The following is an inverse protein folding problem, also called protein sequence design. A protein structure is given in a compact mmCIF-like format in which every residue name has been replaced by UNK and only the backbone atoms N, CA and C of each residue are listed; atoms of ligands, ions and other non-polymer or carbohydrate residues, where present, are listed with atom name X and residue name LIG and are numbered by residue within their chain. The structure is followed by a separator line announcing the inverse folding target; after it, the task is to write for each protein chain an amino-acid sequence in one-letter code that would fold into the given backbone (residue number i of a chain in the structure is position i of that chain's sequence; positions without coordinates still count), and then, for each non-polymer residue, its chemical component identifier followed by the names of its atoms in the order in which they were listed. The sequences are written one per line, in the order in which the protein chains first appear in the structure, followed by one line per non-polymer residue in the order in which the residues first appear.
data_IF_952913701576
#
_entry.id   IF_952913701576
#
_cell.length_a   1.000
_cell.length_b   1.000
_cell.length_c   1.000
_cell.angle_alpha   90.00
_cell.angle_beta   90.00
_cell.angle_gamma   90.00
#
_symmetry.space_group_name_H-M   'P 1'
#
loop_
_entity.id
_entity.type
_entity.pdbx_description
1 polymer ?
#
# COMPACT_ATOMS: atom_id res chain seq x y z
N UNK A 1 -14.76 8.85 -46.85
CA UNK A 1 -14.50 9.37 -45.14
C UNK A 1 -15.53 9.43 -44.63
N UNK A 2 -16.89 8.80 -45.13
CA UNK A 2 -17.24 8.80 -44.01
C UNK A 2 -17.80 7.56 -42.76
N UNK A 3 -16.63 6.57 -42.52
CA UNK A 3 -16.65 5.28 -41.84
C UNK A 3 -16.16 5.49 -40.26
N UNK A 4 -14.95 6.43 -40.13
CA UNK A 4 -14.87 6.91 -38.97
C UNK A 4 -15.64 7.99 -37.99
N UNK A 5 -16.19 8.31 -38.93
CA UNK A 5 -17.83 9.30 -37.91
C UNK A 5 -18.66 8.17 -37.43
N UNK A 6 -18.75 7.30 -38.14
CA UNK A 6 -19.86 6.48 -37.48
C UNK A 6 -19.05 5.32 -36.82
N UNK A 7 -17.91 5.24 -36.86
CA UNK A 7 -17.25 4.65 -35.43
C UNK A 7 -17.40 5.17 -34.03
N UNK A 8 -16.27 6.22 -34.33
CA UNK A 8 -16.72 7.05 -32.95
C UNK A 8 -17.74 7.14 -32.62
N UNK A 9 -19.00 7.24 -33.05
CA UNK A 9 -20.32 7.61 -32.69
C UNK A 9 -21.05 6.91 -32.06
N UNK A 10 -20.48 5.65 -32.78
CA UNK A 10 -21.15 4.51 -31.45
C UNK A 10 -20.28 3.47 -30.56
N UNK A 11 -19.01 4.18 -30.57
CA UNK A 11 -18.14 4.20 -29.27
C UNK A 11 -18.74 5.04 -28.18
N UNK A 12 -19.00 6.40 -28.69
CA UNK A 12 -19.60 6.97 -28.00
C UNK A 12 -21.08 6.64 -27.25
N UNK A 13 -21.94 6.37 -27.77
CA UNK A 13 -23.14 5.57 -27.57
C UNK A 13 -22.88 4.51 -26.91
N UNK A 14 -21.98 3.62 -26.83
CA UNK A 14 -22.03 2.20 -25.92
C UNK A 14 -21.15 3.18 -24.74
N UNK A 15 -20.45 4.12 -24.25
CA UNK A 15 -19.72 4.22 -23.38
C UNK A 15 -20.77 5.01 -22.68
N UNK A 16 -21.84 5.88 -23.41
CA UNK A 16 -22.75 6.60 -23.02
C UNK A 16 -24.25 5.22 -22.47
N UNK A 17 -23.98 4.56 -22.68
CA UNK A 17 -25.36 3.39 -22.08
C UNK A 17 -24.41 2.55 -21.00
N UNK A 18 -23.07 2.30 -20.97
CA UNK A 18 -22.57 1.33 -19.70
C UNK A 18 -22.44 2.05 -19.00
N UNK A 19 -21.76 3.64 -18.99
CA UNK A 19 -21.63 4.45 -17.76
C UNK A 19 -23.36 4.28 -16.88
N UNK A 20 -24.40 4.56 -17.48
CA UNK A 20 -25.66 4.69 -17.01
C UNK A 20 -25.91 3.50 -16.56
N UNK A 21 -25.61 2.70 -16.82
CA UNK A 21 -25.64 0.84 -16.11
C UNK A 21 -24.83 0.90 -15.12
N UNK A 22 -23.61 1.10 -15.07
CA UNK A 22 -22.78 1.59 -14.21
C UNK A 22 -23.24 2.22 -12.90
N UNK A 23 -23.42 3.12 -12.95
CA UNK A 23 -24.22 3.92 -11.96
C UNK A 23 -25.48 3.89 -11.54
N UNK A 24 -26.36 2.61 -12.43
CA UNK A 24 -27.65 2.44 -11.87
C UNK A 24 -27.25 1.18 -11.27
N UNK A 25 -26.18 0.25 -11.76
CA UNK A 25 -25.88 -1.31 -10.81
C UNK A 25 -25.92 -0.97 -9.21
N UNK A 26 -26.59 -1.43 -8.31
CA UNK A 26 -25.80 -1.30 -7.24
C UNK A 26 -24.58 -1.81 -6.71
N UNK A 27 -24.59 -3.12 -7.64
CA UNK A 27 -23.34 -3.77 -7.66
C UNK A 27 -22.10 -2.71 -7.62
N UNK A 28 -21.69 -2.65 -8.77
CA UNK A 28 -20.98 -1.23 -9.46
C UNK A 28 -20.88 -0.02 -8.31
N UNK A 29 -21.38 0.22 -7.43
CA UNK A 29 -21.82 0.91 -6.90
C UNK A 29 -20.98 1.03 -5.81
N UNK A 30 -21.40 0.16 -4.67
CA UNK A 30 -21.01 -0.49 -3.76
C UNK A 30 -19.66 -1.08 -3.36
N UNK A 31 -19.05 -2.03 -4.92
CA UNK A 31 -17.58 -1.91 -5.10
C UNK A 31 -17.35 -0.81 -5.12
N UNK A 32 -17.41 0.23 -5.78
CA UNK A 32 -16.92 1.29 -6.01
C UNK A 32 -16.73 2.38 -5.08
N UNK A 33 -17.72 2.47 -4.33
CA UNK A 33 -17.58 3.21 -3.03
C UNK A 33 -17.83 2.75 -1.65
N UNK A 34 -18.51 1.69 -1.58
CA UNK A 34 -18.63 1.69 -0.13
C UNK A 34 -17.14 0.24 0.36
N UNK A 35 -17.18 -0.36 -0.43
CA UNK A 35 -15.86 -1.21 -0.37
C UNK A 35 -14.28 -0.54 -0.01
N UNK A 36 -14.01 0.76 -0.74
CA UNK A 36 -13.08 1.47 -0.57
C UNK A 36 -13.34 1.91 1.08
N UNK A 37 -14.07 2.77 1.14
CA UNK A 37 -14.70 3.03 2.93
C UNK A 37 -14.17 1.82 3.63
N UNK A 38 -15.04 0.78 3.37
CA UNK A 38 -15.03 -0.47 4.60
C UNK A 38 -13.08 -0.54 4.51
N UNK A 39 -12.09 -0.64 3.69
CA UNK A 39 -11.15 -1.20 3.64
C UNK A 39 -10.47 -0.05 3.44
N UNK A 40 -10.32 1.17 3.61
CA UNK A 40 -9.40 2.27 4.47
C UNK A 40 -9.88 2.40 5.97
N UNK A 41 -10.91 2.13 6.33
CA UNK A 41 -11.14 1.99 8.10
C UNK A 41 -10.34 0.60 8.08
N UNK A 42 -10.75 -0.13 7.65
CA UNK A 42 -9.90 -1.57 8.57
C UNK A 42 -8.59 -1.29 8.30
N UNK A 43 -7.70 -0.82 7.22
CA UNK A 43 -6.70 -0.70 7.35
C UNK A 43 -5.59 0.86 8.03
N UNK A 44 -6.36 1.95 8.33
CA UNK A 44 -6.59 3.09 8.71
C UNK A 44 -6.31 2.77 10.29
N UNK A 45 -7.49 2.27 10.77
CA UNK A 45 -7.80 2.19 11.87
C UNK A 45 -7.43 0.65 13.15
N UNK A 46 -7.99 -0.13 11.25
CA UNK A 46 -7.37 -1.80 12.43
C UNK A 46 -6.41 -2.21 12.68
N UNK A 47 -5.31 -1.97 11.47
CA UNK A 47 -3.89 -2.45 11.36
C UNK A 47 -3.21 -1.04 11.81
N UNK A 48 -3.49 0.10 12.44
CA UNK A 48 -2.68 0.86 13.00
C UNK A 48 -1.99 0.32 14.39
N UNK A 49 -0.98 0.12 14.41
CA UNK A 49 -0.11 -0.16 15.69
C UNK A 49 -0.27 1.21 16.65
N UNK A 50 0.02 2.34 16.29
CA UNK A 50 -0.18 3.50 16.94
C UNK A 50 -1.31 3.94 18.15
N UNK A 51 -1.88 3.48 18.05
CA UNK A 51 -3.41 3.08 19.05
C UNK A 51 -2.97 2.24 20.15
N UNK A 52 -2.09 1.19 20.32
CA UNK A 52 -1.92 0.20 21.25
C UNK A 52 -0.66 0.63 21.84
N UNK A 53 0.04 0.82 22.90
CA UNK A 53 1.12 0.61 23.34
C UNK A 53 2.12 -0.56 23.22
N UNK A 54 3.12 -0.25 22.61
CA UNK A 54 3.88 -1.70 22.34
C UNK A 54 4.59 -2.14 23.18
N UNK A 55 4.14 -3.57 24.34
CA UNK A 55 5.19 -3.67 25.10
C UNK A 55 6.52 -3.47 24.35
N UNK A 56 7.59 -3.16 25.44
CA UNK A 56 9.26 -3.45 25.15
C UNK A 56 9.55 -3.77 26.31
N UNK A 57 10.60 -4.33 26.05
CA UNK A 57 11.96 -4.24 27.50
C UNK A 57 12.63 -3.88 27.59
N UNK A 58 13.41 -2.73 28.35
CA UNK A 58 14.50 -1.82 28.20
C UNK A 58 15.18 -2.32 29.19
N UNK A 59 16.45 -2.42 28.82
CA UNK A 59 17.64 -3.17 29.74
C UNK A 59 18.56 -2.23 29.74
N UNK A 60 18.59 -1.84 30.98
CA UNK A 60 19.99 -0.74 31.37
C UNK A 60 20.70 -1.25 32.18
N UNK A 61 21.71 -1.70 31.77
CA UNK A 61 22.79 -2.22 32.46
C UNK A 61 23.62 -1.50 32.92
N UNK A 62 24.01 -0.51 33.18
CA UNK A 62 24.56 0.40 34.01
C UNK A 62 23.58 1.61 34.42
N UNK A 63 22.62 2.02 35.09
CA UNK A 63 21.98 2.98 35.94
C UNK A 63 22.96 3.95 36.60
N UNK A 64 23.33 5.17 35.48
CA UNK A 64 23.92 6.41 35.49
C UNK A 64 22.71 7.43 34.96
N UNK A 65 22.64 8.79 35.68
CA UNK A 65 21.85 9.72 35.33
C UNK A 65 21.66 10.06 34.14
N UNK A 66 22.88 9.55 33.29
CA UNK A 66 22.14 9.46 31.67
C UNK A 66 21.44 8.51 30.72
N UNK A 67 22.07 7.55 31.44
CA UNK A 67 21.03 6.27 31.11
C UNK A 67 20.09 6.26 31.82
N UNK A 68 19.36 6.97 32.90
CA UNK A 68 18.02 7.09 33.56
C UNK A 68 17.21 8.02 32.87
N UNK A 69 17.58 9.04 32.64
CA UNK A 69 17.19 10.35 31.74
C UNK A 69 16.20 9.78 30.08
N UNK A 70 17.35 8.94 29.66
CA UNK A 70 17.12 8.13 28.42
C UNK A 70 16.00 7.19 28.46
N UNK A 71 16.19 6.38 29.77
CA UNK A 71 15.12 5.58 29.91
C UNK A 71 13.77 6.22 30.21
N UNK A 72 13.99 7.65 31.17
CA UNK A 72 12.73 7.99 30.99
C UNK A 72 11.89 8.66 29.74
N UNK A 73 12.81 8.62 28.89
CA UNK A 73 12.35 9.49 28.10
C UNK A 73 11.65 8.16 26.96
N UNK A 74 12.23 6.82 26.94
CA UNK A 74 11.54 5.53 26.54
C UNK A 74 10.28 5.31 27.09
N UNK A 75 10.05 5.73 28.74
CA UNK A 75 8.79 5.58 29.28
C UNK A 75 7.54 6.54 29.28
N UNK A 76 8.11 7.81 28.33
CA UNK A 76 7.08 9.06 28.06
C UNK A 76 6.72 9.07 27.19
N UNK A 77 7.00 7.91 26.04
CA UNK A 77 6.98 7.99 24.73
C UNK A 77 5.37 7.38 24.44
N UNK A 78 4.16 7.99 23.67
CA UNK A 78 3.29 7.37 23.60
C UNK A 78 3.34 6.02 22.63
N UNK A 79 4.56 5.35 22.38
CA UNK A 79 4.58 4.64 21.37
C UNK A 79 5.04 3.15 22.11
N UNK A 80 5.23 3.48 23.44
CA UNK A 80 5.92 2.15 24.18
C UNK A 80 5.28 2.11 25.71
N UNK A 81 5.04 0.73 25.78
CA UNK A 81 4.70 0.49 27.09
C UNK A 81 5.87 -0.48 27.63
N UNK A 82 6.92 0.36 28.59
CA UNK A 82 8.35 -0.15 28.64
C UNK A 82 8.03 -1.04 29.90
N UNK A 83 8.72 -2.13 30.29
CA UNK A 83 9.33 -3.05 30.92
C UNK A 83 10.73 -2.59 31.50
N UNK A 84 11.27 -2.32 32.18
CA UNK A 84 12.51 -1.84 32.67
C UNK A 84 13.38 -3.18 33.80
N UNK A 85 13.98 -3.42 33.14
CA UNK A 85 15.36 -4.74 33.82
C UNK A 85 16.59 -4.40 33.78
N UNK A 86 17.17 -5.14 34.08
CA UNK A 86 19.16 -5.22 34.25
C UNK A 86 19.49 -6.07 33.39
N UNK A 87 18.64 -7.21 33.06
CA UNK A 87 18.97 -8.37 32.42
C UNK A 87 18.07 -8.79 31.50
N UNK A 88 18.74 -8.37 30.13
CA UNK A 88 18.12 -9.07 28.87
C UNK A 88 17.34 -10.66 29.09
N UNK A 89 18.20 -11.57 29.57
CA UNK A 89 17.95 -12.79 29.93
C UNK A 89 16.16 -13.08 30.15
N UNK A 90 15.97 -11.48 30.96
CA UNK A 90 14.36 -11.79 31.78
C UNK A 90 13.46 -11.58 30.63
N UNK A 91 13.51 -10.82 29.20
CA UNK A 91 13.05 -10.44 28.31
C UNK A 91 12.75 -11.14 26.89
N UNK A 92 14.17 -12.12 27.07
CA UNK A 92 14.34 -13.06 25.86
C UNK A 92 12.71 -14.01 25.97
N UNK A 93 12.57 -14.66 26.78
CA UNK A 93 11.11 -15.56 26.61
C UNK A 93 10.11 -14.82 26.04
N UNK A 94 9.75 -13.91 26.90
CA UNK A 94 9.02 -13.18 26.64
C UNK A 94 9.00 -12.15 25.42
N UNK A 95 9.87 -11.84 24.41
CA UNK A 95 9.92 -11.86 23.35
C UNK A 95 9.56 -12.67 22.59
N UNK A 96 10.04 -14.31 22.78
CA UNK A 96 9.55 -15.45 22.17
C UNK A 96 8.18 -15.47 22.53
N UNK A 97 7.66 -15.48 23.44
CA UNK A 97 6.43 -15.85 23.57
C UNK A 97 5.31 -14.96 23.08
N UNK A 98 5.90 -13.63 22.69
CA UNK A 98 5.12 -12.15 21.87
C UNK A 98 4.62 -11.38 23.12
N UNK A 99 4.83 -11.30 24.41
CA UNK A 99 4.54 -10.75 25.52
C UNK A 99 5.64 -9.23 25.27
N UNK A 100 6.02 -9.10 24.94
CA UNK A 100 7.42 -7.98 24.11
C UNK A 100 7.32 -8.32 22.55
N UNK A 101 7.23 -6.81 22.31
CA UNK A 101 7.43 -6.84 20.32
C UNK A 101 9.26 -6.28 20.33
N UNK A 102 9.56 -6.21 21.18
CA UNK A 102 11.59 -6.18 21.34
C UNK A 102 11.89 -5.87 21.92
N UNK A 103 13.40 -5.32 22.77
CA UNK A 103 13.77 -4.96 23.68
C UNK A 103 15.09 -3.95 23.61
N UNK A 104 14.93 -2.99 24.16
CA UNK A 104 15.86 -2.40 23.48
C UNK A 104 17.05 -2.04 24.85
N UNK A 105 18.24 -2.21 24.37
CA UNK A 105 19.06 -2.19 25.24
C UNK A 105 20.53 -1.29 25.10
N UNK A 106 20.74 -0.35 26.09
CA UNK A 106 21.69 0.37 26.48
C UNK A 106 22.34 -0.17 27.07
N UNK A 107 23.68 -0.10 26.85
CA UNK A 107 25.32 -0.81 26.96
C UNK A 107 25.88 -0.12 28.41
N UNK A 108 26.59 -1.21 29.27
CA UNK A 108 27.00 -0.51 30.29
C UNK A 108 27.90 0.67 30.16
N UNK A 109 28.77 1.04 28.86
CA UNK A 109 29.51 1.75 28.78
C UNK A 109 29.15 2.99 27.89
N UNK A 110 27.58 3.25 28.17
CA UNK A 110 27.05 4.17 27.02
C UNK A 110 27.05 5.08 27.60
N UNK A 111 27.28 5.79 29.13
CA UNK A 111 27.68 6.85 29.49
C UNK A 111 29.53 7.26 29.35
N UNK A 112 30.43 6.44 29.59
CA UNK A 112 31.62 6.59 29.15
C UNK A 112 31.85 6.72 27.86
N UNK A 113 31.17 6.23 27.03
CA UNK A 113 31.09 6.64 25.63
C UNK A 113 30.50 8.14 24.92
N UNK A 114 29.52 8.09 25.97
CA UNK A 114 28.43 9.42 25.52
C UNK A 114 29.76 11.03 25.80
N UNK A 115 30.07 10.82 27.08
CA UNK A 115 30.82 11.97 27.63
C UNK A 115 32.31 11.81 27.08
N UNK A 116 32.88 11.02 26.49
CA UNK A 116 34.19 11.01 25.28
C UNK A 116 33.70 11.62 24.01
N UNK A 117 32.51 12.12 23.93
CA UNK A 117 31.98 13.10 22.64
C UNK A 117 31.57 11.94 21.73
N UNK A 118 31.46 10.36 21.73
CA UNK A 118 31.32 9.53 20.81
C UNK A 118 29.16 9.09 20.62
N UNK A 119 29.09 8.72 20.08
CA UNK A 119 27.93 7.88 19.83
C UNK A 119 27.74 6.72 19.94
N UNK A 120 27.60 6.43 21.43
CA UNK A 120 27.40 4.78 21.90
C UNK A 120 25.90 4.02 20.81
N UNK A 121 26.24 3.09 20.72
CA UNK A 121 25.64 2.17 19.98
C UNK A 121 23.91 1.92 20.97
N UNK A 122 22.90 1.95 20.90
CA UNK A 122 22.08 1.05 21.09
C UNK A 122 21.47 0.08 20.25
N UNK A 123 21.28 -1.28 21.21
CA UNK A 123 20.63 -2.48 20.53
C UNK A 123 19.26 -2.06 20.23
N UNK A 124 18.88 -2.41 19.38
CA UNK A 124 17.20 -2.90 19.43
C UNK A 124 16.98 -3.94 18.72
N UNK A 125 16.57 -5.17 19.47
CA UNK A 125 16.42 -6.22 19.31
C UNK A 125 14.89 -6.60 19.24
N UNK A 126 14.57 -7.10 17.92
CA UNK A 126 13.23 -7.34 17.24
C UNK A 126 12.54 -8.96 16.94
N UNK A 127 11.36 -9.47 16.78
CA UNK A 127 11.29 -10.87 16.48
C UNK A 127 11.17 -10.25 14.79
N UNK A 128 12.45 -11.11 14.16
CA UNK A 128 12.12 -11.12 12.55
C UNK A 128 11.26 -11.76 11.89
N UNK A 129 9.99 -12.67 12.72
CA UNK A 129 8.81 -12.78 12.38
C UNK A 129 7.74 -12.37 12.32
N UNK A 130 8.04 -11.12 12.67
CA UNK A 130 7.14 -9.98 12.18
C UNK A 130 7.71 -8.64 11.90
N UNK A 131 7.73 -8.30 10.67
CA UNK A 131 8.72 -7.70 9.95
C UNK A 131 8.26 -5.84 10.50
N UNK A 132 6.87 -6.11 10.43
CA UNK A 132 6.53 -4.55 10.05
C UNK A 132 6.27 -4.37 11.77
N UNK A 133 6.14 -5.40 12.73
CA UNK A 133 6.40 -4.88 13.94
C UNK A 133 7.91 -4.99 14.52
N UNK A 134 8.51 -5.10 14.18
CA UNK A 134 10.04 -4.99 14.36
C UNK A 134 10.19 -3.47 13.42
N UNK A 135 10.20 -3.45 12.26
CA UNK A 135 10.73 -2.18 11.62
C UNK A 135 9.64 -1.12 12.23
N UNK A 136 8.74 -0.77 13.07
CA UNK A 136 8.48 -0.09 13.39
C UNK A 136 8.78 0.64 15.31
N UNK A 137 9.07 -1.04 16.19
CA UNK A 137 9.30 -0.64 16.95
C UNK A 137 11.23 -0.31 17.16
N UNK A 138 11.57 -0.83 16.23
CA UNK A 138 13.49 -0.32 15.48
C UNK A 138 13.09 1.28 15.22
N UNK A 139 12.30 1.74 14.48
CA UNK A 139 12.20 3.08 14.10
C UNK A 139 11.64 3.85 15.09
N UNK A 140 10.59 3.61 15.90
CA UNK A 140 10.24 4.47 17.32
C UNK A 140 11.29 4.11 18.61
N UNK A 141 12.27 3.03 18.68
CA UNK A 141 13.11 3.43 19.78
C UNK A 141 14.25 4.47 18.93
N UNK A 142 14.49 4.69 17.40
CA UNK A 142 15.80 5.57 17.06
C UNK A 142 15.34 6.88 17.28
N UNK A 143 13.64 7.38 16.73
CA UNK A 143 13.14 8.19 16.84
C UNK A 143 12.95 8.85 18.41
N UNK A 144 12.94 8.47 19.32
CA UNK A 144 13.08 8.67 20.93
C UNK A 144 14.50 8.62 21.19
N UNK A 145 15.34 8.33 20.66
CA UNK A 145 16.71 9.00 20.85
C UNK A 145 17.39 9.83 20.45
N UNK A 146 16.59 9.92 18.88
CA UNK A 146 16.96 11.21 18.55
C UNK A 146 16.23 12.35 19.02
N UNK A 147 15.02 12.14 19.45
CA UNK A 147 14.03 13.27 20.20
C UNK A 147 15.31 13.65 21.47
N UNK A 148 15.56 12.80 22.48
CA UNK A 148 16.23 12.78 23.58
C UNK A 148 17.86 13.20 23.29
N UNK A 149 18.19 13.21 22.45
CA UNK A 149 19.58 13.68 22.13
C UNK A 149 19.10 15.43 21.60
N UNK A 150 17.90 15.47 20.57
CA UNK A 150 17.79 17.47 20.68
C UNK A 150 17.58 18.27 21.89
N UNK A 151 16.79 17.50 22.61
CA UNK A 151 16.57 18.12 24.00
C UNK A 151 17.49 18.32 25.16
N UNK A 152 18.80 17.51 24.82
CA UNK A 152 20.09 17.77 25.75
C UNK A 152 20.80 18.33 25.26
N UNK A 153 20.97 18.60 23.71
CA UNK A 153 22.02 19.77 22.78
C UNK A 153 21.49 21.40 23.21
N UNK A 154 19.70 21.05 23.08
CA UNK A 154 18.77 22.15 23.60
C UNK A 154 19.57 23.05 25.17
N UNK A 155 19.74 22.36 25.95
CA UNK A 155 20.08 22.49 27.40
C UNK A 155 21.37 22.77 27.69
N UNK A 156 22.45 21.96 26.47
CA UNK A 156 24.16 22.34 26.82
C UNK A 156 24.44 22.97 25.65
N UNK A 157 24.04 24.18 25.83
CA UNK A 157 24.85 25.55 24.76
C UNK A 157 26.15 25.52 25.12
N UNK A 158 26.95 24.88 25.58
CA UNK A 158 28.66 25.23 25.66
C UNK A 158 29.40 24.28 25.07
N UNK A 159 28.97 23.13 24.99
CA UNK A 159 30.28 21.90 24.43
C UNK A 159 29.68 20.91 23.22
N UNK A 160 29.44 21.81 22.04
CA UNK A 160 28.98 21.35 21.13
C UNK A 160 30.07 20.65 20.24
N UNK A 161 30.21 19.04 20.15
CA UNK A 161 31.12 18.47 19.48
C UNK A 161 30.95 19.42 17.69
N UNK A 162 32.35 19.39 17.74
CA UNK A 162 32.82 20.04 16.28
C UNK A 162 31.68 19.13 14.87
N UNK A 163 31.39 18.27 14.39
CA UNK A 163 30.55 17.57 14.09
C UNK A 163 29.23 16.72 14.72
N UNK A 164 27.98 17.27 14.31
CA UNK A 164 26.63 16.70 14.98
C UNK A 164 25.75 16.19 13.47
N UNK A 165 26.31 14.87 13.63
CA UNK A 165 25.34 14.01 12.99
C UNK A 165 23.34 14.08 13.23
N UNK A 166 22.85 15.22 12.74
CA UNK A 166 21.59 14.83 12.97
C UNK A 166 20.57 13.28 12.02
N UNK A 167 20.47 12.66 13.02
CA UNK A 167 19.46 11.17 12.19
C UNK A 167 18.03 11.99 12.49
N UNK A 168 17.83 12.30 11.13
CA UNK A 168 16.35 12.66 10.54
C UNK A 168 15.68 11.52 9.53
N UNK A 169 14.37 11.36 10.12
CA UNK A 169 13.45 10.50 9.11
C UNK A 169 12.86 11.30 8.21
N UNK A 170 13.17 11.48 7.01
CA UNK A 170 12.45 12.75 5.75
C UNK A 170 11.09 12.97 5.85
N UNK A 171 10.57 11.58 5.65
CA UNK A 171 9.60 11.64 5.27
C UNK A 171 8.44 11.08 6.21
N UNK A 172 8.61 10.69 7.04
CA UNK A 172 7.49 10.23 8.08
C UNK A 172 8.45 10.72 9.91
N UNK A 173 8.71 12.05 10.07
CA UNK A 173 9.04 11.89 11.39
C UNK A 173 8.83 11.65 12.16
N UNK A 174 7.67 11.54 12.75
CA UNK A 174 6.25 11.18 13.62
C UNK A 174 6.51 9.39 13.95
N UNK A 175 6.94 8.80 12.47
CA UNK A 175 7.37 7.75 12.59
C UNK A 175 5.63 6.89 12.35
N UNK A 176 4.60 7.47 12.01
CA UNK A 176 3.31 6.73 12.12
C UNK A 176 3.12 5.87 11.48
N UNK A 177 2.36 4.95 11.59
CA UNK A 177 1.99 3.66 10.72
C UNK A 177 0.91 4.13 9.75
N UNK A 178 0.02 4.69 10.44
CA UNK A 178 -1.34 5.17 9.71
C UNK A 178 -0.31 6.33 8.52
N UNK A 179 0.57 6.57 8.33
CA UNK A 179 0.88 7.24 6.78
C UNK A 179 1.71 6.77 5.59
N UNK A 180 2.03 5.37 6.48
CA UNK A 180 2.43 3.90 5.25
C UNK A 180 1.46 3.73 4.94
N UNK A 181 0.59 2.90 5.73
CA UNK A 181 -0.64 2.00 5.47
C UNK A 181 -1.76 2.78 4.72
N UNK A 182 -2.07 3.61 5.10
CA UNK A 182 -3.65 4.16 4.15
C UNK A 182 -2.82 4.37 2.48
N UNK A 183 -1.74 4.93 2.49
CA UNK A 183 -1.25 5.20 0.80
C UNK A 183 -1.54 3.80 0.09
N UNK A 184 -0.92 2.97 0.54
CA UNK A 184 -0.48 1.30 0.92
C UNK A 184 -1.83 0.62 0.44
N UNK A 185 -2.98 1.12 1.30
CA UNK A 185 -4.38 0.64 0.97
C UNK A 185 -5.17 1.06 0.25
N UNK A 186 -4.77 2.42 -0.54
CA UNK A 186 -5.60 3.00 -1.70
C UNK A 186 -5.13 1.77 -2.97
N UNK A 187 -3.93 1.07 -3.32
CA UNK A 187 -3.89 0.97 -4.18
C UNK A 187 -4.12 -0.75 -4.56
N UNK A 188 -4.78 -1.53 -2.97
CA UNK A 188 -5.36 -2.49 -2.40
C UNK A 188 -6.55 -2.47 -3.17
N UNK A 189 -7.35 -1.32 -2.89
CA UNK A 189 -8.39 -0.95 -3.13
C UNK A 189 -9.05 -0.57 -4.30
N UNK A 190 -7.64 -0.11 -5.39
CA UNK A 190 -7.79 -0.15 -6.92
C UNK A 190 -7.87 -1.41 -7.41
N UNK A 191 -6.70 -1.96 -6.85
CA UNK A 191 -6.44 -3.48 -7.28
C UNK A 191 -7.98 -3.78 -7.41
N UNK A 192 -8.84 -3.91 -6.21
CA UNK A 192 -10.15 -4.88 -5.95
C UNK A 192 -11.37 -4.20 -6.98
N UNK A 193 -11.26 -2.66 -7.02
CA UNK A 193 -12.27 -2.02 -7.52
C UNK A 193 -12.12 -2.14 -9.46
N UNK A 194 -10.46 -2.31 -9.68
CA UNK A 194 -10.39 -2.78 -11.04
C UNK A 194 -10.66 -3.62 -11.55
N UNK A 195 -10.13 -4.96 -11.02
CA UNK A 195 -10.18 -6.40 -11.32
C UNK A 195 -11.73 -6.85 -10.78
N UNK A 196 -12.61 -6.95 -9.78
CA UNK A 196 -13.59 -7.29 -9.60
C UNK A 196 -15.10 -6.35 -10.94
N UNK A 197 -15.12 -5.19 -10.76
CA UNK A 197 -15.69 -4.54 -11.66
C UNK A 197 -15.36 -5.01 -13.08
N UNK A 198 -14.47 -5.21 -13.69
CA UNK A 198 -14.41 -5.67 -14.50
C UNK A 198 -14.73 -7.29 -14.88
N UNK A 199 -14.01 -7.76 -13.84
CA UNK A 199 -14.35 -9.39 -14.02
C UNK A 199 -15.84 -9.69 -14.05
N UNK A 200 -16.72 -9.13 -13.23
CA UNK A 200 -17.90 -9.07 -13.04
C UNK A 200 -19.07 -8.76 -14.52
N UNK A 201 -18.78 -7.63 -15.23
CA UNK A 201 -19.05 -6.86 -16.38
C UNK A 201 -19.60 -7.67 -17.55
N UNK A 202 -18.56 -8.50 -18.26
CA UNK A 202 -18.71 -9.74 -19.19
C UNK A 202 -19.25 -10.73 -18.37
N UNK A 203 -18.96 -11.57 -17.50
CA UNK A 203 -19.44 -12.83 -17.08
C UNK A 203 -21.01 -12.44 -16.69
N UNK A 204 -21.73 -11.46 -16.18
CA UNK A 204 -22.76 -11.05 -15.82
C UNK A 204 -23.77 -10.87 -17.45
N UNK A 205 -23.20 -10.77 -18.80
CA UNK A 205 -23.68 -10.63 -18.97
C UNK A 205 -23.77 -12.08 -20.16
N UNK A 206 -22.99 -12.82 -19.80
CA UNK A 206 -23.07 -14.52 -20.30
C UNK A 206 -24.16 -14.98 -19.70
N UNK A 207 -23.73 -14.57 -17.99
CA UNK A 207 -25.49 -15.32 -17.45
C UNK A 207 -27.09 -14.45 -17.81
N UNK A 208 -26.79 -13.92 -18.18
CA UNK A 208 -28.04 -12.83 -18.75
C UNK A 208 -28.51 -12.95 -19.85
N UNK A 209 -27.95 -13.78 -20.67
CA UNK A 209 -27.93 -13.98 -22.20
C UNK A 209 -27.73 -13.00 -22.96
N UNK A 210 -26.97 -11.50 -22.61
CA UNK A 210 -27.17 -10.43 -23.12
C UNK A 210 -26.23 -10.79 -24.35
N UNK A 211 -25.22 -11.18 -23.95
CA UNK A 211 -23.61 -11.27 -24.56
C UNK A 211 -24.05 -12.12 -26.35
N UNK A 212 -25.05 -13.06 -26.04
CA UNK A 212 -25.44 -13.73 -27.30
C UNK A 212 -26.45 -12.88 -28.39
N UNK A 213 -26.88 -11.67 -28.12
CA UNK A 213 -27.59 -10.86 -28.26
C UNK A 213 -26.97 -9.99 -28.78
N UNK A 214 -25.85 -9.32 -28.54
CA UNK A 214 -25.12 -7.85 -28.63
C UNK A 214 -23.73 -8.96 -29.52
N UNK A 215 -23.61 -10.09 -29.94
CA UNK A 215 -22.53 -10.45 -30.73
C UNK A 215 -23.48 -11.04 -32.12
N UNK A 216 -24.49 -10.78 -32.25
CA UNK A 216 -25.32 -10.79 -33.52
C UNK A 216 -25.38 -9.38 -33.76
N UNK A 217 -25.15 -8.00 -33.89
CA UNK A 217 -24.76 -6.76 -33.88
C UNK A 217 -24.01 -6.80 -34.82
N UNK A 218 -23.27 -5.81 -35.78
CA UNK A 218 -22.19 -6.10 -36.47
C UNK A 218 -20.75 -5.12 -35.79
N UNK A 219 -20.91 -4.71 -34.16
CA UNK A 219 -20.04 -4.47 -33.65
C UNK A 219 -18.80 -5.26 -33.42
N UNK A 220 -18.10 -4.64 -33.33
CA UNK A 220 -16.14 -5.44 -33.24
C UNK A 220 -16.40 -5.87 -31.62
N UNK A 221 -15.53 -7.46 -31.25
CA UNK A 221 -15.65 -7.46 -30.02
C UNK A 221 -14.54 -6.46 -29.29
N UNK A 222 -13.47 -5.70 -29.81
CA UNK A 222 -12.53 -4.87 -29.42
C UNK A 222 -13.54 -3.34 -29.08
N UNK A 223 -14.28 -3.06 -30.18
CA UNK A 223 -15.33 -1.95 -29.96
C UNK A 223 -15.91 -1.98 -28.73
N UNK A 224 -16.70 -3.30 -28.01
CA UNK A 224 -17.88 -3.90 -27.28
C UNK A 224 -17.07 -3.59 -25.97
N UNK A 225 -15.74 -4.25 -25.94
CA UNK A 225 -14.65 -4.33 -25.12
C UNK A 225 -13.92 -2.53 -24.28
N UNK A 226 -14.04 -2.16 -25.53
CA UNK A 226 -13.48 -0.64 -25.43
C UNK A 226 -14.68 0.19 -24.85
N UNK A 227 -15.84 -0.20 -25.15
CA UNK A 227 -16.90 1.02 -25.05
C UNK A 227 -17.50 0.83 -23.50
N UNK A 228 -16.90 -0.40 -22.82
CA UNK A 228 -16.90 -1.03 -21.36
C UNK A 228 -15.84 -0.90 -20.87
N UNK A 229 -15.00 -0.50 -20.86
CA UNK A 229 -13.36 -0.29 -20.36
C UNK A 229 -13.87 1.05 -19.80
N UNK A 230 -13.65 1.68 -20.49
CA UNK A 230 -13.49 3.38 -20.33
C UNK A 230 -14.99 3.95 -18.79
N UNK A 231 -15.91 3.38 -19.15
CA UNK A 231 -16.91 3.64 -17.55
C UNK A 231 -16.28 3.10 -16.23
N UNK A 232 -15.54 2.14 -16.39
CA UNK A 232 -15.02 1.36 -15.53
C UNK A 232 -13.75 1.91 -15.23
N UNK A 233 -13.33 2.34 -15.50
CA UNK A 233 -11.91 3.21 -15.56
C UNK A 233 -11.97 4.59 -14.91
N UNK A 234 -13.36 5.17 -15.80
CA UNK A 234 -13.51 6.40 -14.87
C UNK A 234 -13.74 6.56 -13.63
N UNK A 235 -14.61 4.68 -13.27
CA UNK A 235 -15.16 5.01 -11.76
C UNK A 235 -14.08 4.23 -10.80
N UNK A 236 -13.02 4.03 -11.69
CA UNK A 236 -11.31 3.21 -10.63
C UNK A 236 -11.04 4.51 -10.08
N UNK A 237 -10.79 5.15 -11.51
CA UNK A 237 -10.15 6.73 -10.73
C UNK A 237 -11.02 7.77 -10.12
N UNK A 238 -12.47 7.38 -9.50
CA UNK A 238 -13.29 8.09 -9.11
C UNK A 238 -13.51 7.43 -7.84
N UNK A 239 -13.14 6.26 -7.68
CA UNK A 239 -13.25 5.63 -6.65
C UNK A 239 -11.32 6.06 -5.36
N UNK A 240 -10.56 6.15 -6.36
CA UNK A 240 -9.36 6.68 -6.29
C UNK A 240 -9.20 8.33 -5.64
N UNK A 241 -10.07 8.85 -6.18
CA UNK A 241 -10.25 10.54 -5.72
C UNK A 241 -10.93 10.12 -4.65
N UNK A 242 -12.00 9.43 -4.17
CA UNK A 242 -12.75 9.24 -3.17
C UNK A 242 -11.51 8.61 -1.77
N UNK A 243 -11.00 7.57 -2.15
CA UNK A 243 -9.96 7.23 -1.15
C UNK A 243 -8.88 8.07 -0.48
N UNK A 244 -8.03 8.92 -1.84
CA UNK A 244 -7.44 10.05 -1.56
C UNK A 244 -8.09 11.02 -0.58
N UNK A 245 -9.48 11.84 -0.87
CA UNK A 245 -9.92 12.71 0.03
C UNK A 245 -10.74 12.21 1.33
N UNK A 246 -10.53 11.00 1.27
CA UNK A 246 -10.34 9.88 2.85
C UNK A 246 -9.07 10.31 3.23
N UNK A 247 -7.86 9.67 2.90
CA UNK A 247 -6.53 9.68 3.31
C UNK A 247 -6.05 11.37 3.41
N UNK A 248 -6.45 12.20 3.29
CA UNK A 248 -6.70 13.29 3.76
C UNK A 248 -7.04 13.78 4.86
N UNK A 249 -8.48 14.26 4.64
CA UNK A 249 -9.31 14.83 5.49
C UNK A 249 -9.09 14.10 6.92
N UNK A 250 -9.89 12.80 6.85
CA UNK A 250 -10.25 11.97 7.84
C UNK A 250 -9.04 11.34 8.06
N UNK A 251 -8.32 10.33 7.17
CA UNK A 251 -6.71 9.98 7.22
C UNK A 251 -5.55 11.14 8.04
N UNK A 252 -5.72 12.23 7.40
CA UNK A 252 -4.84 13.44 8.22
C UNK A 252 -3.23 12.94 7.50
N UNK A 253 -3.70 12.05 6.74
CA UNK A 253 -2.31 11.54 6.19
C UNK A 253 -1.57 12.78 4.78
N UNK A 254 -0.35 13.48 5.08
CA UNK A 254 0.36 14.30 4.42
C UNK A 254 0.21 14.06 2.72
N UNK A 255 -0.40 14.67 1.96
CA UNK A 255 0.31 14.52 0.76
C UNK A 255 0.92 15.70 -0.15
N UNK A 256 2.03 15.19 -0.31
CA UNK A 256 3.32 16.38 -0.74
C UNK A 256 3.90 16.23 -2.26
N UNK A 257 3.55 15.26 -2.98
CA UNK A 257 3.47 14.89 -4.37
C UNK A 257 2.16 15.63 -5.46
N UNK A 258 2.08 15.54 -6.71
CA UNK A 258 0.98 16.33 -7.59
C UNK A 258 0.16 15.67 -7.47
N UNK A 259 -1.06 15.82 -8.12
CA UNK A 259 -2.20 15.66 -8.26
C UNK A 259 -1.81 15.21 -9.50
N UNK A 260 -1.11 15.70 -10.57
CA UNK A 260 -0.91 15.17 -12.00
C UNK A 260 -0.09 13.34 -11.34
N UNK A 261 0.45 13.41 -11.02
CA UNK A 261 1.44 11.99 -10.78
C UNK A 261 0.41 10.95 -10.36
N UNK A 262 -0.40 11.75 -9.40
CA UNK A 262 -1.19 10.77 -8.81
C UNK A 262 -2.25 9.89 -9.50
N UNK A 263 -2.88 10.87 -10.36
CA UNK A 263 -3.53 10.25 -11.62
C UNK A 263 -2.93 9.71 -12.70
N UNK A 264 -1.42 9.86 -12.97
CA UNK A 264 -0.85 9.26 -13.74
C UNK A 264 -0.45 7.96 -13.56
N UNK A 265 0.08 7.44 -12.07
CA UNK A 265 0.26 6.49 -11.40
C UNK A 265 -0.85 5.32 -11.54
N UNK A 266 -2.11 6.05 -11.39
CA UNK A 266 -3.21 5.43 -11.05
C UNK A 266 -4.14 4.72 -12.44
N UNK A 267 -4.12 5.99 -13.11
CA UNK A 267 -4.32 5.33 -14.39
C UNK A 267 -3.08 4.23 -15.25
N UNK A 268 -2.14 4.50 -15.30
CA UNK A 268 -1.45 3.29 -15.75
C UNK A 268 -1.48 1.89 -15.09
N UNK A 269 -2.06 2.16 -13.68
CA UNK A 269 -2.27 0.99 -12.91
C UNK A 269 -3.38 0.40 -12.81
N UNK A 270 -4.73 1.32 -13.68
CA UNK A 270 -6.05 0.53 -14.06
C UNK A 270 -5.53 -0.25 -15.16
N UNK A 271 -4.76 0.01 -15.93
CA UNK A 271 -4.73 -0.95 -16.97
C UNK A 271 -4.62 -2.38 -16.82
N UNK A 272 -3.56 -2.86 -16.21
CA UNK A 272 -3.70 -4.15 -15.85
C UNK A 272 -4.47 -4.59 -14.89
N UNK A 273 -5.23 -4.15 -14.10
CA UNK A 273 -6.59 -4.30 -13.12
C UNK A 273 -7.28 -4.70 -13.88
N UNK A 274 -7.77 -3.60 -15.15
CA UNK A 274 -9.25 -3.81 -15.59
C UNK A 274 -8.73 -5.04 -17.08
N UNK A 275 -7.79 -4.97 -17.58
CA UNK A 275 -7.64 -6.24 -18.43
C UNK A 275 -6.96 -7.65 -17.55
N UNK A 276 -6.40 -7.43 -16.47
CA UNK A 276 -6.81 -8.68 -15.37
C UNK A 276 -8.39 -9.24 -15.23
N UNK A 277 -9.26 -8.36 -14.62
CA UNK A 277 -10.81 -8.52 -14.53
C UNK A 277 -11.53 -8.90 -16.04
N UNK A 278 -11.20 -8.17 -17.06
CA UNK A 278 -11.46 -8.82 -18.30
C UNK A 278 -11.32 -10.28 -18.98
N UNK A 279 -9.70 -10.78 -18.54
CA UNK A 279 -9.47 -11.87 -19.06
C UNK A 279 -10.30 -12.80 -17.71
N UNK A 280 -10.59 -12.69 -17.02
CA UNK A 280 -11.15 -13.46 -15.87
C UNK A 280 -12.78 -13.70 -16.47
N UNK A 281 -13.03 -12.97 -16.51
CA UNK A 281 -14.48 -12.23 -16.90
C UNK A 281 -15.06 -13.53 -18.46
N UNK A 282 -13.43 -13.43 -18.95
CA UNK A 282 -14.31 -13.94 -20.61
C UNK A 282 -13.91 -15.61 -20.33
N UNK A 283 -13.21 -15.73 -19.07
CA UNK A 283 -12.40 -17.73 -19.09
C UNK A 283 -14.00 -17.87 -18.10
N UNK A 284 -14.44 -17.19 -17.38
CA UNK A 284 -15.14 -17.99 -16.83
C UNK A 284 -16.77 -17.70 -17.05
N UNK A 285 -17.44 -16.65 -17.75
CA UNK A 285 -18.95 -16.69 -17.65
C UNK A 285 -20.13 -16.89 -16.79
N UNK A 286 -19.35 -16.71 -15.52
CA UNK A 286 -20.21 -16.95 -14.25
C UNK A 286 -19.49 -15.49 -13.07
N UNK A 287 -20.58 -15.26 -12.57
CA UNK A 287 -20.33 -13.71 -11.81
C UNK A 287 -19.73 -14.39 -10.45
N UNK A 288 -20.12 -15.19 -9.68
CA UNK A 288 -19.22 -15.70 -8.47
C UNK A 288 -18.20 -16.31 -8.83
N UNK A 289 -17.94 -17.21 -9.75
CA UNK A 289 -16.62 -17.41 -10.24
C UNK A 289 -15.67 -16.38 -10.60
N UNK A 290 -15.91 -15.47 -11.30
CA UNK A 290 -15.10 -14.41 -12.06
C UNK A 290 -14.80 -13.30 -10.63
N UNK A 291 -15.85 -13.33 -9.40
CA UNK A 291 -15.08 -12.59 -8.15
C UNK A 291 -14.28 -13.31 -7.25
N UNK A 292 -14.55 -14.72 -7.51
CA UNK A 292 -13.65 -15.73 -6.57
C UNK A 292 -12.16 -15.12 -7.10
N UNK A 293 -11.88 -15.82 -8.14
CA UNK A 293 -10.79 -15.81 -9.01
C UNK A 293 -10.42 -14.26 -9.31
N UNK A 294 -10.50 -13.43 -9.37
CA UNK A 294 -10.50 -11.31 -8.69
C UNK A 294 -9.88 -11.84 -7.25
N UNK A 295 -10.68 -12.29 -6.69
CA UNK A 295 -9.89 -12.26 -5.13
C UNK A 295 -8.41 -13.12 -5.05
N UNK A 296 -8.74 -14.17 -5.73
CA UNK A 296 -7.67 -14.88 -5.21
C UNK A 296 -6.35 -14.56 -6.03
N UNK A 297 -6.67 -14.23 -7.52
CA UNK A 297 -5.86 -13.97 -8.41
C UNK A 297 -4.78 -12.46 -8.40
N UNK A 298 -5.54 -11.46 -8.50
CA UNK A 298 -5.55 -10.40 -7.91
C UNK A 298 -5.66 -9.58 -6.96
N UNK A 299 -6.69 -9.65 -5.58
CA UNK A 299 -6.27 -9.19 -4.21
C UNK A 299 -5.57 -9.56 -3.15
N UNK A 300 -5.45 -10.71 -3.50
CA UNK A 300 -4.35 -11.91 -2.45
C UNK A 300 -3.12 -11.75 -3.02
N UNK A 301 -2.42 -11.67 -3.84
CA UNK A 301 -1.20 -11.30 -4.49
C UNK A 301 -0.88 -9.92 -4.52
N UNK A 302 -1.73 -9.18 -4.84
CA UNK A 302 -1.64 -7.37 -4.51
C UNK A 302 -1.61 -7.31 -2.55
N UNK A 303 -2.55 -8.11 -2.01
CA UNK A 303 -2.36 -7.77 -0.69
C UNK A 303 -1.10 -8.31 0.31
N UNK A 304 -0.11 -9.69 0.10
CA UNK A 304 0.41 -10.53 0.00
C UNK A 304 1.47 -10.62 -0.40
N UNK A 305 1.57 -10.14 -1.94
CA UNK A 305 3.48 -10.04 -2.55
C UNK A 305 3.68 -8.70 -3.29
N UNK A 306 2.93 -7.64 -2.70
CA UNK A 306 3.36 -6.25 -3.36
C UNK A 306 4.38 -5.47 -2.46
N UNK A 307 4.41 -5.97 -1.08
CA UNK A 307 5.33 -4.89 -0.58
C UNK A 307 4.45 -4.08 0.56
N UNK A 308 2.94 -4.32 0.51
CA UNK A 308 2.06 -3.80 1.22
C UNK A 308 2.31 -4.17 2.57
N UNK A 309 2.43 -5.51 2.96
CA UNK A 309 1.79 -6.31 3.70
C UNK A 309 3.68 -6.76 4.52
N UNK A 310 4.04 -7.63 3.68
CA UNK A 310 5.37 -7.94 4.25
C UNK A 310 6.77 -7.51 3.06
N UNK A 311 7.26 -6.84 3.20
CA UNK A 311 8.33 -6.88 2.65
C UNK A 311 8.86 -7.90 2.01
N UNK A 312 9.29 -7.59 0.55
CA UNK A 312 9.94 -8.15 -0.81
C UNK A 312 10.91 -8.50 -0.47
N UNK A 313 12.06 -7.56 0.32
CA UNK A 313 13.51 -8.40 0.22
C UNK A 313 13.42 -9.70 1.44
N UNK A 314 12.24 -9.78 2.35
CA UNK A 314 12.35 -10.96 3.29
C UNK A 314 11.41 -12.04 2.71
N UNK A 315 11.51 -12.00 1.52
CA UNK A 315 10.73 -13.15 0.88
C UNK A 315 11.63 -14.00 0.46
N UNK A 316 11.48 -15.39 0.25
CA UNK A 316 12.54 -16.35 -0.32
C UNK A 316 12.26 -15.95 -1.69
N UNK A 317 13.81 -16.23 -2.32
CA UNK A 317 14.16 -15.36 -3.44
C UNK A 317 12.91 -16.00 -4.76
N UNK A 318 12.64 -17.59 -4.49
CA UNK A 318 11.49 -17.60 -5.55
C UNK A 318 10.23 -16.98 -5.45
N UNK A 319 9.69 -16.55 -4.32
CA UNK A 319 9.04 -15.76 -4.08
C UNK A 319 9.22 -14.26 -4.55
N UNK A 320 10.14 -14.08 -4.46
CA UNK A 320 10.26 -12.50 -4.96
C UNK A 320 10.27 -12.59 -6.50
N UNK A 321 10.90 -13.52 -6.95
CA UNK A 321 10.29 -13.20 -8.74
C UNK A 321 8.76 -13.42 -9.30
N UNK A 322 8.33 -14.36 -8.56
CA UNK A 322 7.01 -14.14 -8.77
C UNK A 322 5.85 -12.89 -8.53
N UNK A 323 6.95 -11.93 -7.32
CA UNK A 323 6.02 -10.60 -7.31
C UNK A 323 6.35 -9.73 -8.48
N UNK A 324 7.26 -10.14 -9.53
CA UNK A 324 7.24 -8.67 -10.63
C UNK A 324 6.34 -9.39 -11.53
N UNK A 325 5.46 -9.84 -11.57
CA UNK A 325 4.43 -9.46 -12.33
C UNK A 325 2.55 -9.32 -11.39
N UNK A 326 3.56 -8.84 -10.21
CA UNK A 326 1.99 -8.25 -9.52
C UNK A 326 2.34 -6.73 -9.75
N UNK A 327 1.17 -6.06 -10.52
CA UNK A 327 0.84 -4.69 -10.93
C UNK A 327 1.06 -3.66 -9.41
N UNK A 328 1.07 -4.45 -7.99
CA UNK A 328 0.82 -3.13 -6.84
C UNK A 328 2.16 -3.25 -6.44
N UNK A 329 3.06 -4.73 -6.78
CA UNK A 329 4.54 -4.13 -6.56
C UNK A 329 4.68 -2.92 -6.91
N UNK A 330 4.60 -2.49 -7.93
CA UNK A 330 4.85 -0.89 -8.28
C UNK A 330 4.14 0.22 -8.16
N UNK A 331 2.60 -0.01 -7.64
CA UNK A 331 1.94 1.36 -7.50
C UNK A 331 2.02 2.02 -6.30
N UNK A 332 2.75 0.81 -5.04
CA UNK A 332 2.54 0.85 -3.47
C UNK A 332 3.41 1.97 -3.10
N UNK A 333 5.01 1.82 -4.02
CA UNK A 333 5.89 2.50 -3.31
C UNK A 333 5.89 3.75 -3.74
N UNK A 334 5.04 3.56 -5.62
CA UNK A 334 4.75 5.36 -6.29
C UNK A 334 3.75 6.19 -5.67
N UNK A 335 2.86 5.33 -4.31
CA UNK A 335 1.48 6.21 -3.73
C UNK A 335 2.22 6.43 -2.59
N UNK A 336 2.99 5.98 -2.24
CA UNK A 336 3.65 6.29 -0.63
C UNK A 336 5.01 7.43 -1.01
N UNK A 337 5.38 7.56 -1.51
CA UNK A 337 6.37 8.78 -2.11
C UNK A 337 5.70 9.67 -2.39
N UNK A 338 4.36 9.41 -3.29
CA UNK A 338 3.63 11.00 -3.43
C UNK A 338 3.15 11.51 -2.35
N UNK A 339 2.77 10.15 -1.22
CA UNK A 339 2.03 10.85 -0.31
C UNK A 339 3.11 11.69 0.61
N UNK A 340 4.29 10.92 0.97
CA UNK A 340 5.18 11.34 2.25
C UNK A 340 6.45 11.87 1.57
N UNK A 341 6.18 11.58 0.31
CA UNK A 341 8.27 12.34 -0.38
C UNK A 341 8.26 13.40 -1.49
N UNK A 342 6.54 13.01 -2.04
CA UNK A 342 6.91 14.09 -3.21
C UNK A 342 6.84 13.23 -4.13
N UNK A 343 6.80 13.96 -5.69
CA UNK A 343 6.92 13.38 -7.41
C UNK A 343 8.48 12.60 -7.65
N UNK A 344 8.81 11.66 -7.50
CA UNK A 344 9.50 11.02 -7.72
C UNK A 344 9.69 10.56 -9.51
N UNK A 345 9.70 11.14 -10.28
CA UNK A 345 9.25 11.00 -11.83
C UNK A 345 10.23 10.03 -12.40
N UNK A 346 11.46 9.94 -12.54
CA UNK A 346 12.30 8.63 -12.37
C UNK A 346 11.52 6.94 -12.59
N UNK A 347 11.11 7.05 -10.94
CA UNK A 347 10.73 5.77 -10.21
C UNK A 347 9.05 5.61 -11.06
N UNK A 348 8.72 6.56 -11.02
CA UNK A 348 7.27 6.51 -11.53
C UNK A 348 6.81 6.46 -13.19
N UNK A 349 7.79 7.11 -14.01
CA UNK A 349 8.27 6.14 -14.99
C UNK A 349 8.43 4.88 -15.89
N UNK A 350 9.36 4.20 -14.78
CA UNK A 350 9.73 3.16 -14.94
C UNK A 350 8.39 2.15 -14.03
N UNK A 351 7.53 2.73 -13.19
CA UNK A 351 6.90 2.14 -12.65
C UNK A 351 5.66 2.20 -13.23
N UNK A 352 4.90 2.99 -14.31
CA UNK A 352 3.97 3.32 -15.26
C UNK A 352 4.70 2.08 -16.44
N UNK A 353 5.54 2.24 -16.81
CA UNK A 353 5.99 1.61 -18.10
C UNK A 353 6.02 0.01 -17.93
N UNK A 354 6.18 -0.24 -16.70
CA UNK A 354 6.33 -1.56 -16.21
C UNK A 354 4.58 -2.55 -16.15
N UNK A 355 3.74 -1.20 -15.36
CA UNK A 355 2.42 -1.23 -15.59
C UNK A 355 1.47 -1.25 -16.85
N UNK A 356 2.49 -0.92 -17.79
CA UNK A 356 1.47 -0.86 -19.03
C UNK A 356 1.92 -1.94 -20.02
N UNK A 357 3.00 -1.80 -19.41
CA UNK A 357 3.51 -3.98 -20.33
C UNK A 357 2.86 -5.05 -19.54
N UNK A 358 2.18 -5.47 -18.31
CA UNK A 358 1.89 -6.10 -17.99
C UNK A 358 0.33 -5.89 -18.65
N UNK A 359 -0.48 -4.61 -18.26
CA UNK A 359 -1.70 -4.60 -19.10
C UNK A 359 -2.00 -4.63 -20.40
N UNK A 360 -0.43 -4.16 -21.05
CA UNK A 360 -0.96 -4.79 -22.91
C UNK A 360 -0.82 -6.51 -22.94
N UNK A 361 -0.51 -6.97 -21.71
CA UNK A 361 -0.07 -8.69 -21.75
C UNK A 361 -1.07 -8.61 -21.68
N UNK A 362 -2.27 -8.29 -20.61
CA UNK A 362 -3.43 -9.18 -20.19
C UNK A 362 -4.46 -8.40 -21.20
N UNK A 363 -4.72 -7.64 -21.99
CA UNK A 363 -5.50 -7.34 -23.31
C UNK A 363 -5.30 -8.08 -24.35
N UNK A 364 -4.07 -8.14 -24.42
CA UNK A 364 -3.90 -8.85 -25.93
C UNK A 364 -4.43 -10.24 -25.41
N UNK A 365 -4.22 -11.23 -24.20
CA UNK A 365 -4.30 -12.16 -23.96
C UNK A 365 -5.87 -12.55 -23.62
N UNK A 366 -7.02 -11.51 -23.03
CA UNK A 366 -8.18 -11.03 -23.35
C UNK A 366 -9.00 -11.12 -24.33
N UNK A 367 -8.58 -10.35 -25.70
CA UNK A 367 -9.05 -10.25 -26.83
C UNK A 367 -9.00 -11.10 -27.52
N UNK A 368 -7.69 -12.47 -27.43
CA UNK A 368 -7.37 -13.61 -27.92
C UNK A 368 -8.27 -14.99 -27.51
N UNK A 369 -8.44 -14.39 -26.34
CA UNK A 369 -9.69 -15.49 -25.28
C UNK A 369 -10.78 -15.31 -25.97
N UNK A 370 -11.52 -14.01 -26.20
CA UNK A 370 -12.84 -13.88 -26.67
C UNK A 370 -12.55 -14.74 -27.95
N UNK A 371 -11.95 -14.25 -29.01
CA UNK A 371 -11.52 -14.45 -30.54
C UNK A 371 -11.97 -15.98 -31.06
N UNK A 372 -11.46 -16.79 -29.98
CA UNK A 372 -11.22 -18.45 -30.40
C UNK A 372 -12.50 -19.25 -30.03
N UNK A 373 -13.49 -19.23 -29.53
CA UNK A 373 -15.21 -19.62 -29.41
C UNK A 373 -16.29 -19.70 -30.51
N UNK A 374 -15.51 -18.89 -31.59
CA UNK A 374 -16.50 -18.74 -32.96
C UNK A 374 -16.43 -19.95 -33.61
N UNK A 375 -16.18 -21.04 -33.16
CA UNK A 375 -16.37 -22.70 -33.81
C UNK A 375 -17.05 -23.56 -33.85
#
# INVERSE_FOLDING_TARGET
MSTSSGRMRRLLALVRKESFQAIRDPSSILIAFVLPLILLFLFGYGVSLDTTRTRIGLVTEEMTPLTQDLSASFQASRYFDVAISRDRRLFEEDLVFGKLRGIVVIPADFTTRYTAGNRPDIQVIVDGSEPNTANFVQNYAQGTVANWERQRQADVASHSPAISVEQRFWFNPELTSRNFLVPGSIAIVMTLVGTLLTSLVVAREWERGTMEAMMATPVTAVELLAGKILPYFLLGLTSMTLCVLLAVFLFGVPFRGSVAALYALSAAFLIPALGQGLLISTATKNQFLASQLALISAFLPAFLLSGFLFEINSMPTVIQWITFIVPARYLIPSLQTVFLAGDIWPMFLQAIGVMLTIGAVMFVLAARSTRKRIG
#
